data_IF_290341925203
#
_entry.id   IF_290341925203
#
_cell.length_a   1.000
_cell.length_b   1.000
_cell.length_c   1.000
_cell.angle_alpha   90.00
_cell.angle_beta   90.00
_cell.angle_gamma   90.00
#
_symmetry.space_group_name_H-M   'P 1'
#
loop_
_entity.id
_entity.type
_entity.pdbx_description
1 polymer ?
#
# COMPACT_ATOMS: atom_id res chain seq x y z
N UNK A 1 65.76 51.86 -51.49
CA UNK A 1 65.92 50.58 -50.87
C UNK A 1 64.81 50.44 -50.05
N UNK A 2 63.76 49.64 -49.58
CA UNK A 2 62.88 49.25 -48.83
C UNK A 2 62.80 49.74 -47.18
N UNK A 3 62.11 49.26 -45.77
CA UNK A 3 60.94 50.44 -45.76
C UNK A 3 61.24 51.24 -44.27
N UNK A 4 60.34 51.57 -43.91
CA UNK A 4 59.70 51.30 -42.49
C UNK A 4 58.46 52.18 -42.37
N UNK A 5 57.52 51.39 -41.91
CA UNK A 5 56.06 51.52 -41.35
C UNK A 5 56.40 51.85 -40.00
N UNK A 6 55.87 52.74 -39.04
CA UNK A 6 56.22 52.39 -37.83
C UNK A 6 54.29 53.50 -37.41
N UNK A 7 53.67 52.46 -36.93
CA UNK A 7 52.18 52.41 -36.57
C UNK A 7 52.27 53.92 -35.00
N UNK A 8 51.76 54.33 -34.44
CA UNK A 8 51.20 54.66 -33.19
C UNK A 8 49.66 54.23 -33.03
N UNK A 9 49.23 53.39 -32.57
CA UNK A 9 48.67 53.16 -30.94
C UNK A 9 47.23 53.75 -30.83
N UNK A 10 45.95 52.89 -30.94
CA UNK A 10 44.74 53.21 -30.55
C UNK A 10 44.43 52.68 -29.31
N UNK A 11 44.33 53.71 -28.13
CA UNK A 11 44.07 53.29 -26.88
C UNK A 11 42.73 52.44 -26.79
N UNK A 12 43.06 51.09 -26.59
CA UNK A 12 42.04 50.12 -26.34
C UNK A 12 41.43 50.06 -24.41
N UNK A 13 40.69 50.84 -24.39
CA UNK A 13 40.23 50.58 -22.28
C UNK A 13 39.93 48.97 -22.19
N UNK A 14 40.57 48.28 -21.60
CA UNK A 14 39.98 46.96 -21.08
C UNK A 14 38.84 47.36 -19.92
N UNK A 15 37.78 46.86 -20.27
CA UNK A 15 36.70 46.68 -19.50
C UNK A 15 36.61 45.06 -18.67
N UNK A 16 37.46 44.96 -17.19
CA UNK A 16 37.06 44.26 -16.34
C UNK A 16 35.97 43.71 -16.15
N UNK A 17 35.24 42.64 -17.07
CA UNK A 17 34.19 41.77 -16.41
C UNK A 17 34.40 40.65 -15.51
N UNK A 18 33.75 40.87 -14.38
CA UNK A 18 34.05 39.80 -12.87
C UNK A 18 33.04 38.85 -13.45
N UNK A 19 33.64 37.58 -13.69
CA UNK A 19 33.42 36.15 -13.66
C UNK A 19 32.79 36.27 -11.96
N UNK A 20 31.34 36.42 -11.85
CA UNK A 20 30.66 35.46 -11.03
C UNK A 20 30.30 34.03 -11.35
N UNK A 21 31.66 33.53 -11.12
CA UNK A 21 31.62 31.73 -11.19
C UNK A 21 29.93 31.44 -10.22
N UNK A 22 28.92 30.93 -10.89
CA UNK A 22 27.60 29.98 -10.52
C UNK A 22 28.34 28.69 -9.48
N UNK A 23 27.91 28.48 -8.23
CA UNK A 23 28.21 27.37 -7.64
C UNK A 23 27.33 26.74 -8.68
N UNK A 24 27.66 24.91 -9.14
CA UNK A 24 26.30 24.44 -9.48
C UNK A 24 25.36 24.12 -8.68
N UNK A 25 24.24 24.01 -9.25
CA UNK A 25 22.88 23.50 -8.23
C UNK A 25 23.63 22.58 -7.28
N UNK A 26 23.74 22.37 -6.07
CA UNK A 26 23.17 21.05 -5.39
C UNK A 26 22.37 19.66 -6.05
N UNK A 27 22.60 18.73 -6.12
CA UNK A 27 21.75 18.08 -6.39
C UNK A 27 20.40 17.98 -5.17
N UNK A 28 19.57 18.36 -5.75
CA UNK A 28 18.12 17.95 -5.20
C UNK A 28 17.68 16.94 -5.09
N UNK A 29 18.13 16.45 -3.53
CA UNK A 29 17.59 15.54 -3.44
C UNK A 29 15.97 15.24 -3.58
N UNK A 30 15.73 14.73 -3.82
CA UNK A 30 14.14 14.25 -4.93
C UNK A 30 13.79 13.72 -3.91
N UNK A 31 12.85 15.03 -3.06
CA UNK A 31 11.74 14.20 -2.52
C UNK A 31 11.32 13.02 -2.89
N UNK A 32 10.35 11.56 -1.91
CA UNK A 32 10.25 10.78 -2.79
C UNK A 32 8.84 11.12 -3.14
N UNK A 33 8.58 10.72 -4.87
CA UNK A 33 7.54 10.90 -5.41
C UNK A 33 6.11 9.99 -4.45
N UNK A 34 4.98 11.05 -4.37
CA UNK A 34 3.98 10.20 -3.20
C UNK A 34 3.24 8.89 -3.89
N UNK A 35 3.79 8.33 -4.94
CA UNK A 35 3.13 7.26 -5.61
C UNK A 35 3.66 5.75 -6.02
N UNK A 36 5.26 6.24 -4.75
CA UNK A 36 5.81 5.14 -4.44
C UNK A 36 5.53 4.37 -3.87
N UNK A 37 4.67 3.40 -3.94
CA UNK A 37 4.26 2.42 -2.78
C UNK A 37 5.19 1.22 -2.69
N UNK A 38 5.59 0.90 -0.98
CA UNK A 38 6.73 -0.22 -0.90
C UNK A 38 5.61 -1.00 -0.34
N UNK A 39 6.60 -2.48 -1.30
CA UNK A 39 5.54 -3.76 -0.79
C UNK A 39 6.43 -4.78 -0.07
N UNK A 40 5.67 -5.61 0.67
CA UNK A 40 6.36 -6.86 0.85
C UNK A 40 5.53 -8.26 0.24
N UNK A 41 6.52 -8.89 -0.69
CA UNK A 41 5.87 -10.03 -1.06
C UNK A 41 6.60 -10.91 -0.80
N UNK A 42 6.11 -12.36 -1.13
CA UNK A 42 6.69 -13.68 0.04
C UNK A 42 7.47 -14.04 -1.29
N UNK A 43 8.44 -14.80 -1.62
CA UNK A 43 8.68 -15.80 -2.71
C UNK A 43 8.20 -17.01 -2.43
N UNK A 44 8.10 -18.00 -3.08
CA UNK A 44 8.01 -19.48 -3.64
C UNK A 44 8.44 -20.19 -2.35
N UNK A 45 9.27 -19.71 -1.87
CA UNK A 45 10.44 -20.80 -0.44
C UNK A 45 9.41 -19.50 0.65
N UNK A 46 8.55 -18.30 0.90
CA UNK A 46 8.10 -17.71 2.10
C UNK A 46 9.82 -16.79 2.56
N UNK A 47 10.52 -16.38 1.65
CA UNK A 47 11.08 -15.19 2.04
C UNK A 47 10.28 -14.21 1.38
N UNK A 48 10.17 -13.00 2.65
CA UNK A 48 9.92 -11.43 2.37
C UNK A 48 10.93 -10.66 1.26
N UNK A 49 10.01 -9.87 0.56
CA UNK A 49 10.80 -8.91 -0.13
C UNK A 49 10.53 -7.23 -0.55
N UNK A 50 11.24 -6.90 -0.20
CA UNK A 50 10.73 -5.45 -0.05
C UNK A 50 10.82 -4.67 -1.41
N UNK A 51 9.92 -4.32 -2.10
CA UNK A 51 9.51 -4.02 -3.86
C UNK A 51 8.89 -2.92 -3.39
N UNK A 52 9.43 -1.75 -4.42
CA UNK A 52 9.38 -0.29 -4.55
C UNK A 52 8.59 -0.43 -5.93
N UNK A 53 7.09 0.33 -6.07
CA UNK A 53 6.63 0.47 -7.28
C UNK A 53 5.35 0.32 -7.12
N UNK A 54 4.53 0.13 -8.18
CA UNK A 54 2.95 -0.31 -8.73
C UNK A 54 3.48 -1.60 -8.37
N UNK A 55 1.46 -2.61 -7.90
CA UNK A 55 1.71 -3.56 -7.44
C UNK A 55 2.09 -4.51 -8.73
N UNK A 56 1.95 -4.21 -9.98
CA UNK A 56 2.28 -4.69 -11.39
C UNK A 56 4.02 -4.47 -11.69
N UNK A 57 4.53 -3.43 -11.09
CA UNK A 57 5.88 -3.45 -10.92
C UNK A 57 6.74 -3.83 -10.02
N UNK A 58 5.92 -4.34 -8.75
CA UNK A 58 6.32 -5.22 -7.96
C UNK A 58 5.72 -6.74 -7.89
N UNK A 59 4.83 -6.86 -8.85
CA UNK A 59 4.90 -8.64 -9.55
C UNK A 59 5.86 -8.91 -10.28
N UNK A 60 6.24 -7.86 -11.09
CA UNK A 60 7.76 -7.97 -12.14
C UNK A 60 8.65 -8.29 -11.84
N UNK A 61 8.87 -7.38 -10.79
CA UNK A 61 10.07 -7.36 -9.69
C UNK A 61 10.10 -8.74 -8.85
N UNK A 62 9.08 -9.84 -9.04
CA UNK A 62 8.82 -10.62 -7.80
C UNK A 62 9.69 -12.31 -9.10
N UNK A 63 8.86 -11.62 -10.22
CA UNK A 63 9.51 -13.17 -11.03
C UNK A 63 10.78 -13.06 -11.72
N UNK A 64 11.70 -11.76 -11.15
CA UNK A 64 12.97 -11.62 -11.26
C UNK A 64 13.54 -12.28 -10.08
N UNK A 65 13.44 -12.05 -8.79
CA UNK A 65 13.77 -12.49 -7.76
C UNK A 65 13.34 -14.13 -7.87
N UNK A 66 11.92 -14.60 -7.98
CA UNK A 66 11.84 -15.99 -7.97
C UNK A 66 11.20 -16.11 -9.03
N UNK A 67 12.02 -16.76 -10.16
CA UNK A 67 11.09 -17.17 -11.31
C UNK A 67 9.55 -18.28 -11.57
N UNK A 68 9.81 -18.80 -10.09
CA UNK A 68 8.52 -20.10 -9.78
C UNK A 68 7.41 -18.78 -9.52
N UNK A 69 7.48 -17.49 -9.31
CA UNK A 69 6.42 -17.09 -8.67
C UNK A 69 5.31 -16.27 -9.81
N UNK A 70 4.55 -16.92 -9.59
CA UNK A 70 3.24 -16.32 -10.35
C UNK A 70 2.26 -15.45 -9.62
N UNK A 71 1.68 -14.25 -10.42
CA UNK A 71 1.11 -13.51 -9.95
C UNK A 71 -0.22 -13.37 -10.14
N UNK A 72 -0.87 -13.34 -9.17
CA UNK A 72 -2.07 -13.66 -9.33
C UNK A 72 -3.21 -13.62 -10.66
N UNK A 73 -4.06 -14.55 -11.16
CA UNK A 73 -4.93 -14.05 -12.62
C UNK A 73 -5.75 -13.54 -11.95
N UNK A 74 -6.43 -12.09 -11.76
CA UNK A 74 -7.69 -11.91 -11.82
C UNK A 74 -8.30 -11.81 -10.58
N UNK A 75 -8.94 -11.17 -10.46
CA UNK A 75 -10.14 -11.22 -8.80
C UNK A 75 -11.20 -12.03 -9.26
N UNK A 76 -11.68 -13.10 -8.77
CA UNK A 76 -12.03 -14.52 -8.36
C UNK A 76 -13.64 -13.64 -8.27
N UNK A 77 -14.68 -14.91 -9.34
CA UNK A 77 -16.09 -14.73 -9.62
C UNK A 77 -16.67 -14.69 -8.25
N UNK A 78 -17.94 -13.64 -8.07
CA UNK A 78 -18.77 -14.10 -6.48
C UNK A 78 -19.02 -15.49 -6.19
N UNK A 79 -18.37 -15.89 -4.77
CA UNK A 79 -18.77 -17.15 -4.54
C UNK A 79 -20.47 -17.40 -3.83
N UNK A 80 -21.01 -18.29 -3.63
CA UNK A 80 -22.18 -18.45 -3.20
C UNK A 80 -22.15 -18.32 -1.61
N UNK A 81 -23.25 -17.51 -0.64
CA UNK A 81 -23.33 -16.58 0.35
C UNK A 81 -22.92 -17.99 1.48
N UNK A 82 -23.34 -19.36 1.00
CA UNK A 82 -23.53 -20.49 2.03
C UNK A 82 -21.84 -20.85 2.16
N UNK A 83 -21.27 -21.06 1.08
CA UNK A 83 -19.71 -21.62 1.45
C UNK A 83 -19.16 -20.67 1.89
N UNK A 84 -19.25 -19.10 1.90
CA UNK A 84 -18.44 -18.10 2.40
C UNK A 84 -18.61 -18.51 3.99
N UNK A 85 -19.71 -18.48 4.52
CA UNK A 85 -20.57 -18.36 5.92
C UNK A 85 -19.02 -19.81 6.77
N UNK A 86 -18.67 -21.20 5.86
CA UNK A 86 -17.83 -22.14 6.73
C UNK A 86 -16.91 -21.98 6.32
N UNK A 87 -16.32 -21.01 5.66
CA UNK A 87 -14.44 -20.29 5.39
C UNK A 87 -14.44 -19.58 6.88
N UNK A 88 -14.79 -18.79 6.78
CA UNK A 88 -15.28 -17.73 7.98
C UNK A 88 -15.63 -17.70 9.29
N UNK A 89 -15.99 -18.94 9.25
CA UNK A 89 -16.22 -19.88 10.94
C UNK A 89 -15.03 -19.84 11.65
N UNK A 90 -14.90 -19.61 12.55
CA UNK A 90 -13.94 -19.40 13.35
C UNK A 90 -15.03 -19.68 14.80
N UNK A 91 -14.55 -20.71 15.52
CA UNK A 91 -15.21 -21.20 17.17
C UNK A 91 -14.55 -20.19 17.87
N UNK A 92 -15.07 -19.18 18.82
CA UNK A 92 -15.06 -18.71 19.65
C UNK A 92 -14.32 -17.65 19.91
N UNK A 93 -13.64 -16.72 19.71
CA UNK A 93 -13.01 -16.08 19.69
C UNK A 93 -12.72 -14.49 19.10
N UNK A 94 -13.24 -14.53 17.94
CA UNK A 94 -13.03 -12.82 17.22
C UNK A 94 -14.87 -12.39 17.28
N UNK A 95 -15.41 -13.13 18.53
CA UNK A 95 -16.94 -12.73 18.61
C UNK A 95 -16.38 -11.14 19.52
N UNK A 96 -15.86 -10.99 20.09
CA UNK A 96 -15.73 -10.25 21.72
C UNK A 96 -15.55 -9.27 21.27
N UNK A 97 -14.31 -8.62 19.81
CA UNK A 97 -13.79 -7.27 19.88
C UNK A 97 -14.68 -6.63 18.69
N UNK A 98 -15.38 -6.83 18.00
CA UNK A 98 -16.30 -5.71 17.17
C UNK A 98 -17.23 -4.88 17.62
N UNK A 99 -16.99 -3.68 16.92
CA UNK A 99 -17.58 -2.62 17.04
C UNK A 99 -18.06 -1.85 15.47
N UNK A 100 -19.31 -1.53 15.84
CA UNK A 100 -19.88 -0.95 14.24
C UNK A 100 -20.05 0.38 14.67
N UNK A 101 -18.84 0.82 14.50
CA UNK A 101 -18.06 2.07 14.58
C UNK A 101 -17.19 2.62 13.99
N UNK A 102 -16.89 4.19 13.39
CA UNK A 102 -15.72 3.98 12.59
C UNK A 102 -15.78 5.29 11.37
N UNK A 103 -14.71 4.30 9.93
CA UNK A 103 -14.34 5.04 9.01
C UNK A 103 -15.35 5.83 8.62
N UNK A 104 -16.97 5.63 8.62
CA UNK A 104 -17.83 6.28 7.71
C UNK A 104 -18.51 4.87 7.22
N UNK A 105 -19.27 5.15 6.37
CA UNK A 105 -20.22 4.12 5.65
C UNK A 105 -19.80 3.71 4.45
N UNK A 106 -19.09 1.93 4.09
CA UNK A 106 -18.58 1.66 3.22
C UNK A 106 -20.02 0.92 2.77
N UNK A 107 -19.78 1.12 0.72
CA UNK A 107 -20.70 -0.16 0.29
C UNK A 107 -20.08 -1.92 0.09
N UNK A 108 -21.52 -2.62 1.23
CA UNK A 108 -21.30 -3.70 1.39
C UNK A 108 -21.09 -4.93 0.20
N UNK A 109 -21.51 -4.60 -1.01
CA UNK A 109 -20.97 -5.33 -2.01
C UNK A 109 -19.64 -5.44 -2.68
N UNK A 110 -18.63 -4.05 -2.13
CA UNK A 110 -17.13 -3.46 -2.56
C UNK A 110 -16.78 -4.37 -1.24
N UNK A 111 -16.96 -4.36 -0.23
CA UNK A 111 -16.26 -4.82 0.96
C UNK A 111 -16.53 -6.38 0.67
N UNK A 112 -17.52 -7.18 0.43
CA UNK A 112 -17.64 -8.19 0.07
C UNK A 112 -16.49 -8.75 -0.89
N UNK A 113 -16.15 -7.84 -1.84
CA UNK A 113 -15.41 -8.20 -3.15
C UNK A 113 -13.77 -8.09 -2.68
N UNK A 114 -13.64 -7.33 -1.75
CA UNK A 114 -12.23 -7.02 -1.03
C UNK A 114 -12.41 -8.13 -0.16
N UNK A 115 -13.03 -8.84 0.56
CA UNK A 115 -12.40 -9.78 1.51
C UNK A 115 -12.26 -11.04 0.77
N UNK A 116 -12.91 -10.95 -0.61
CA UNK A 116 -13.09 -12.32 -2.15
C UNK A 116 -11.43 -12.34 -1.84
N UNK A 117 -11.06 -11.00 -2.29
CA UNK A 117 -9.87 -10.95 -2.82
C UNK A 117 -8.60 -11.22 -1.57
N UNK A 118 -8.48 -10.92 -0.69
CA UNK A 118 -7.94 -11.02 0.28
C UNK A 118 -7.29 -12.61 0.25
N UNK A 119 -8.42 -13.23 0.38
CA UNK A 119 -8.23 -14.69 0.09
C UNK A 119 -7.17 -15.37 -1.27
N UNK A 120 -7.20 -14.33 -2.32
CA UNK A 120 -6.47 -14.86 -3.42
C UNK A 120 -4.87 -14.51 -3.26
N UNK A 121 -4.84 -13.46 -2.14
CA UNK A 121 -3.12 -13.06 -2.15
C UNK A 121 -2.57 -14.60 -1.27
N UNK A 122 -1.25 -14.93 -2.33
CA UNK A 122 -0.77 -15.71 -1.22
C UNK A 122 -0.25 -15.28 -0.36
N UNK A 123 0.75 -15.65 1.14
CA UNK A 123 2.11 -15.60 1.83
C UNK A 123 1.01 -14.52 3.34
N UNK A 124 1.84 -13.90 3.89
CA UNK A 124 1.62 -13.57 5.27
C UNK A 124 1.90 -12.41 5.08
N UNK A 125 0.53 -11.56 5.87
CA UNK A 125 0.51 -10.09 5.55
C UNK A 125 1.46 -9.38 6.82
N UNK A 126 2.60 -8.75 6.76
CA UNK A 126 3.03 -7.66 7.61
C UNK A 126 2.76 -6.67 7.59
N UNK A 127 2.93 -5.82 8.65
CA UNK A 127 3.14 -4.38 8.92
C UNK A 127 4.20 -3.75 10.08
N UNK A 128 4.94 -3.13 9.07
CA UNK A 128 6.41 -2.75 10.04
C UNK A 128 5.91 -1.64 11.24
N UNK A 129 6.66 -1.86 11.96
CA UNK A 129 6.47 -0.66 13.15
C UNK A 129 5.91 -1.15 14.22
N UNK A 130 4.93 -0.12 15.28
CA UNK A 130 4.23 -0.10 16.20
C UNK A 130 2.97 0.99 15.83
N UNK A 131 2.08 0.77 15.71
CA UNK A 131 1.02 1.35 15.78
C UNK A 131 0.05 2.46 14.35
N UNK A 132 0.69 1.11 13.33
CA UNK A 132 0.04 1.44 12.85
C UNK A 132 -0.79 0.96 11.22
N UNK A 133 -1.62 1.41 10.12
CA UNK A 133 -2.43 1.04 9.50
C UNK A 133 -2.03 0.70 7.93
N UNK A 134 -2.07 -0.18 7.74
CA UNK A 134 -2.20 -0.23 5.79
C UNK A 134 -3.54 -0.61 5.24
N UNK A 135 -4.03 -0.17 4.48
CA UNK A 135 -5.58 0.01 3.48
C UNK A 135 -4.85 -1.67 2.61
N UNK A 136 -5.26 -2.19 2.81
CA UNK A 136 -5.31 -3.78 1.89
C UNK A 136 -6.39 -4.03 1.19
N UNK A 137 -7.75 -3.46 0.68
CA UNK A 137 -8.24 -3.56 0.21
C UNK A 137 -9.10 -2.06 0.08
N UNK A 138 -9.30 -1.85 -1.46
CA UNK A 138 -10.06 -0.50 -1.64
C UNK A 138 -10.44 -0.41 -2.63
N UNK A 139 -12.11 -0.30 -2.91
CA UNK A 139 -12.90 -0.35 -4.62
C UNK A 139 -14.24 1.04 -4.30
N UNK A 140 -14.16 1.74 -5.04
CA UNK A 140 -15.74 2.78 -5.04
C UNK A 140 -15.61 3.15 -3.54
N UNK A 141 -14.58 3.83 -3.37
CA UNK A 141 -14.59 5.00 -1.41
C UNK A 141 -15.00 3.96 -0.88
N UNK A 142 -14.69 2.55 -0.69
CA UNK A 142 -15.03 1.51 0.12
C UNK A 142 -13.62 0.62 0.54
N UNK A 143 -12.98 0.54 2.18
CA UNK A 143 -12.10 0.06 2.15
C UNK A 143 -11.85 -1.17 3.41
N UNK A 144 -10.73 -1.82 3.16
CA UNK A 144 -10.41 -2.71 4.16
C UNK A 144 -9.08 -2.30 4.59
N UNK A 145 -8.86 -1.84 6.48
CA UNK A 145 -7.32 -1.44 6.52
C UNK A 145 -7.32 -3.25 7.33
N UNK A 146 -5.95 -3.25 7.55
CA UNK A 146 -5.25 -4.20 8.76
C UNK A 146 -4.02 -2.89 9.56
N UNK A 147 -4.61 -3.11 10.43
CA UNK A 147 -3.78 -2.31 11.61
C UNK A 147 -3.12 -2.91 12.54
N UNK A 148 -1.85 -2.60 12.95
CA UNK A 148 -1.15 -3.18 14.01
C UNK A 148 -1.48 -1.84 14.99
N UNK A 149 -1.80 -2.74 16.42
CA UNK A 149 -1.94 -1.32 17.46
C UNK A 149 -0.88 -1.98 18.56
N UNK A 150 -0.11 -2.98 18.33
CA UNK A 150 1.06 -3.63 18.87
C UNK A 150 2.11 -2.59 19.25
N UNK A 151 3.51 -3.02 20.07
CA UNK A 151 4.53 -2.48 20.05
C UNK A 151 5.44 -2.94 19.39
N UNK A 152 5.15 -4.00 18.02
CA UNK A 152 6.19 -4.14 17.73
C UNK A 152 5.34 -4.32 16.17
N UNK A 153 6.57 -4.90 15.38
CA UNK A 153 5.87 -5.19 14.09
C UNK A 153 4.95 -6.64 13.77
N UNK A 154 3.56 -6.40 13.37
CA UNK A 154 2.72 -7.39 12.92
C UNK A 154 2.81 -8.44 11.37
N UNK A 155 2.77 -10.03 11.95
CA UNK A 155 3.17 -10.30 10.87
C UNK A 155 1.78 -11.55 11.05
N UNK A 156 0.84 -11.59 10.01
CA UNK A 156 -0.02 -12.93 10.25
C UNK A 156 0.25 -14.05 9.99
N UNK A 157 -0.21 -14.99 10.09
CA UNK A 157 0.01 -16.74 9.11
C UNK A 157 -0.50 -16.40 7.98
N UNK A 158 -1.69 -15.35 7.55
CA UNK A 158 -2.16 -15.77 5.78
C UNK A 158 -3.01 -14.26 5.98
N UNK A 159 -3.67 -14.16 5.27
CA UNK A 159 -4.28 -12.90 4.51
C UNK A 159 -6.05 -13.83 4.85
N UNK A 160 -6.51 -14.62 4.90
CA UNK A 160 -7.38 -15.47 5.89
C UNK A 160 -7.73 -14.99 6.53
N UNK A 161 -6.53 -14.64 7.78
CA UNK A 161 -7.40 -14.19 9.10
C UNK A 161 -7.86 -12.84 8.96
N UNK A 162 -7.15 -11.87 8.15
CA UNK A 162 -7.90 -10.63 7.75
C UNK A 162 -9.33 -10.33 7.37
N UNK A 163 -9.53 -11.42 6.02
CA UNK A 163 -10.51 -11.65 5.66
C UNK A 163 -11.20 -11.90 6.44
N UNK A 164 -11.67 -13.04 7.45
CA UNK A 164 -12.31 -13.50 8.57
C UNK A 164 -12.75 -12.36 9.35
N UNK A 165 -12.31 -12.03 10.34
CA UNK A 165 -12.15 -10.34 10.69
C UNK A 165 -12.92 -9.42 10.29
N UNK A 166 -12.41 -9.60 8.63
CA UNK A 166 -13.92 -8.08 7.76
C UNK A 166 -15.20 -9.05 7.89
N UNK A 167 -14.76 -10.15 7.16
CA UNK A 167 -16.53 -11.01 7.40
C UNK A 167 -17.24 -10.75 8.85
N UNK A 168 -16.59 -10.95 10.02
CA UNK A 168 -16.93 -10.71 11.15
C UNK A 168 -18.09 -9.46 11.32
N UNK A 169 -17.05 -8.66 10.93
CA UNK A 169 -17.81 -6.77 10.85
C UNK A 169 -18.68 -6.70 9.69
N UNK A 170 -18.79 -7.70 8.94
CA UNK A 170 -19.87 -7.57 7.76
C UNK A 170 -21.15 -8.19 8.66
N UNK A 171 -21.22 -9.21 9.03
CA UNK A 171 -22.32 -10.31 9.66
C UNK A 171 -22.73 -9.34 10.78
N UNK A 172 -22.12 -8.42 11.21
CA UNK A 172 -22.92 -8.06 12.47
C UNK A 172 -23.29 -6.01 12.39
N UNK A 173 -22.01 -5.30 11.31
CA UNK A 173 -22.24 -4.33 11.22
C UNK A 173 -22.74 -3.36 10.16
N UNK A 174 -23.77 -4.30 9.72
CA UNK A 174 -24.60 -3.70 8.09
C UNK A 174 -25.56 -2.22 8.82
N UNK A 175 -25.18 -1.82 8.50
CA UNK A 175 -26.19 -0.03 8.76
C UNK A 175 -28.07 -0.44 8.14
N UNK A 176 -28.85 -0.03 8.67
CA UNK A 176 -29.81 0.54 8.27
C UNK A 176 -30.31 0.65 6.63
N UNK A 177 -31.14 -0.76 6.25
CA UNK A 177 -30.79 -0.56 4.90
C UNK A 177 -30.24 -1.43 3.72
N UNK A 178 -29.31 -2.16 4.83
CA UNK A 178 -28.33 -3.32 4.65
C UNK A 178 -27.14 -3.17 3.38
N UNK A 179 -27.19 -2.20 3.02
CA UNK A 179 -26.37 -1.50 1.72
C UNK A 179 -24.89 -1.14 1.86
N UNK A 180 -24.82 -0.74 3.49
CA UNK A 180 -23.75 -0.01 3.81
C UNK A 180 -22.90 -0.83 5.31
N UNK A 181 -21.57 -0.81 5.46
CA UNK A 181 -21.24 -1.80 6.88
C UNK A 181 -20.47 -0.40 6.94
N UNK A 182 -19.97 -0.40 8.50
CA UNK A 182 -18.82 0.35 9.06
C UNK A 182 -18.44 -0.25 10.47
N UNK A 183 -17.14 -0.38 10.58
CA UNK A 183 -16.92 -0.78 11.59
C UNK A 183 -15.37 -1.60 12.05
N UNK A 184 -14.99 -2.01 13.28
CA UNK A 184 -13.24 -2.66 13.21
C UNK A 184 -14.24 -3.34 14.35
N UNK A 185 -12.79 -4.43 13.76
CA UNK A 185 -12.79 -5.92 14.95
C UNK A 185 -11.12 -5.43 15.99
N UNK A 186 -11.01 -5.91 17.15
CA UNK A 186 -9.50 -6.01 17.69
C UNK A 186 -9.59 -7.29 17.67
N UNK A 187 -8.38 -7.64 17.00
CA UNK A 187 -8.44 -9.47 17.56
C UNK A 187 -7.26 -9.73 18.95
N UNK A 188 -7.12 -10.65 18.84
CA UNK A 188 -5.91 -11.16 19.98
C UNK A 188 -4.42 -10.64 19.36
N UNK A 189 -3.86 -10.86 19.47
CA UNK A 189 -2.57 -10.39 19.63
C UNK A 189 -2.69 -8.41 18.83
N UNK A 190 -3.09 -8.36 19.54
CA UNK A 190 -2.90 -6.68 18.86
C UNK A 190 -2.84 -6.26 17.78
N UNK A 191 -3.63 -6.53 16.46
CA UNK A 191 -4.19 -6.14 15.84
C UNK A 191 -5.66 -6.03 15.47
N UNK A 192 -6.26 -4.62 14.43
CA UNK A 192 -7.44 -4.75 14.30
C UNK A 192 -7.54 -4.56 12.51
N UNK A 193 -8.55 -5.04 12.23
CA UNK A 193 -9.16 -4.84 11.05
C UNK A 193 -10.27 -3.21 10.89
N UNK A 194 -10.59 -2.95 9.90
CA UNK A 194 -11.39 -2.01 10.47
C UNK A 194 -11.89 -1.73 8.46
N UNK A 195 -13.14 -1.40 8.37
CA UNK A 195 -14.23 -1.21 7.46
C UNK A 195 -14.52 -0.01 7.35
N UNK A 196 -14.53 1.26 6.20
CA UNK A 196 -15.12 2.23 6.10
C UNK A 196 -14.50 2.85 4.91
N UNK A 197 -14.99 3.90 5.13
CA UNK A 197 -15.06 5.25 3.89
C UNK A 197 -13.38 5.43 3.59
N UNK A 198 -12.72 5.43 2.40
CA UNK A 198 -11.92 5.79 1.77
C UNK A 198 -11.61 6.37 0.70
N UNK A 199 -11.38 7.84 0.65
CA UNK A 199 -10.96 7.88 -1.38
C UNK A 199 -10.26 6.91 -1.70
N UNK A 200 -10.51 5.88 -2.85
CA UNK A 200 -10.28 5.53 -4.11
C UNK A 200 -10.95 5.56 -5.08
#
# INVERSE_FOLDING_TARGET
>A
MHPSLFIPSILLLLLLATNVQSLPPTPITSSPDPRVSLWTIFDTKGHPHLVNGTIEEAYRAMTVIDPDFKPPSSPPSPEPAAERGSLYARAGYAELGIRCEGAGPANLAEINRGIDYLLTIPGSPMIAGTTSCERVSCSWNSAIWLCNEGKRSLTLSNWLEVARSAQGIVDRCFLPGGKFVMGHSFEVLGWRTVIGHSNC
#
